data_IF_772569200367
#
_entry.id   IF_772569200367
#
_cell.length_a   1.000
_cell.length_b   1.000
_cell.length_c   1.000
_cell.angle_alpha   90.00
_cell.angle_beta   90.00
_cell.angle_gamma   90.00
#
_symmetry.space_group_name_H-M   'P 1'
#
loop_
_entity.id
_entity.type
_entity.pdbx_description
1 polymer ?
#
# COMPACT_ATOMS: atom_id res chain seq x y z
N UNK A 1 13.80 -43.12 33.25
CA UNK A 1 13.64 -42.62 31.87
C UNK A 1 12.16 -41.77 31.30
N UNK A 2 11.37 -41.64 31.58
CA UNK A 2 10.06 -40.80 31.75
C UNK A 2 10.28 -39.72 32.24
N UNK A 3 10.90 -38.92 33.10
CA UNK A 3 11.24 -37.42 33.78
C UNK A 3 11.80 -36.81 32.74
N UNK A 4 12.90 -37.19 31.42
CA UNK A 4 13.42 -36.98 30.68
C UNK A 4 12.38 -36.23 29.72
N UNK A 5 11.56 -37.55 29.45
CA UNK A 5 10.04 -37.27 28.32
C UNK A 5 9.42 -36.40 28.42
N UNK A 6 8.89 -36.25 29.59
CA UNK A 6 7.93 -34.84 29.84
C UNK A 6 8.61 -33.62 29.60
N UNK A 7 10.15 -33.40 29.93
CA UNK A 7 10.38 -32.00 29.68
C UNK A 7 10.75 -31.45 28.21
N UNK A 8 10.97 -32.95 27.55
CA UNK A 8 10.89 -32.34 26.01
C UNK A 8 9.55 -32.16 25.50
N UNK A 9 8.42 -32.40 26.20
CA UNK A 9 6.87 -32.17 25.52
C UNK A 9 6.36 -30.86 25.62
N UNK A 10 7.52 -30.25 26.70
CA UNK A 10 6.69 -28.67 27.34
C UNK A 10 7.30 -27.90 25.94
N UNK A 11 8.05 -28.33 25.70
CA UNK A 11 9.18 -27.41 24.50
C UNK A 11 8.32 -27.19 22.76
N UNK A 12 7.75 -27.98 23.15
CA UNK A 12 6.62 -28.00 21.42
C UNK A 12 5.09 -27.07 21.73
N UNK A 13 4.69 -26.83 22.59
CA UNK A 13 4.03 -25.81 22.99
C UNK A 13 4.30 -24.18 22.65
N UNK A 14 5.97 -23.97 22.02
CA UNK A 14 5.89 -22.79 22.01
C UNK A 14 5.30 -22.10 20.51
N UNK A 15 4.59 -21.27 21.83
CA UNK A 15 3.98 -19.91 20.56
C UNK A 15 2.83 -20.08 19.42
N UNK A 16 1.86 -20.06 19.57
CA UNK A 16 1.11 -19.37 18.60
C UNK A 16 1.37 -17.69 18.38
N UNK A 17 2.27 -17.50 17.62
CA UNK A 17 2.62 -16.43 17.31
C UNK A 17 1.63 -15.77 16.39
N UNK A 18 0.63 -15.09 16.50
CA UNK A 18 -0.58 -14.33 16.74
C UNK A 18 0.39 -13.35 15.58
N UNK A 19 0.80 -13.76 14.47
CA UNK A 19 0.84 -12.50 13.58
C UNK A 19 -0.25 -11.87 13.44
N UNK A 20 -0.19 -10.42 13.83
CA UNK A 20 -1.49 -9.86 12.95
C UNK A 20 -0.81 -9.91 11.52
N UNK A 21 -1.63 -10.65 10.86
CA UNK A 21 -2.19 -10.24 9.35
C UNK A 21 -2.44 -9.30 8.79
N UNK A 22 -1.24 -8.54 8.66
CA UNK A 22 -1.50 -7.27 7.52
C UNK A 22 -1.66 -7.76 5.86
N UNK A 23 -2.49 -7.66 5.78
CA UNK A 23 -2.72 -7.35 4.15
C UNK A 23 -2.07 -6.28 3.33
N UNK A 24 -1.17 -6.64 2.40
CA UNK A 24 -0.18 -5.26 1.88
C UNK A 24 -0.55 -5.39 0.26
N UNK A 25 -0.95 -4.57 -0.09
CA UNK A 25 -0.86 -3.87 -1.56
C UNK A 25 -0.03 -2.91 -1.94
N UNK A 26 0.71 -3.10 -3.19
CA UNK A 26 1.59 -2.13 -3.26
C UNK A 26 1.27 -2.00 -4.96
N UNK A 27 1.14 -0.56 -5.09
CA UNK A 27 1.24 -0.05 -6.65
C UNK A 27 2.36 0.49 -6.67
N UNK A 28 3.43 0.46 -8.36
CA UNK A 28 4.14 1.10 -8.60
C UNK A 28 3.77 1.55 -9.94
N UNK A 29 3.61 3.04 -10.30
CA UNK A 29 3.26 4.19 -10.64
C UNK A 29 4.76 5.36 -11.40
N UNK A 30 4.07 5.42 -12.33
CA UNK A 30 4.78 6.26 -13.06
C UNK A 30 4.55 7.68 -13.44
N UNK A 31 4.63 8.97 -13.66
CA UNK A 31 4.38 10.03 -14.51
C UNK A 31 4.72 9.90 -16.05
N UNK A 32 3.54 10.79 -16.62
CA UNK A 32 3.74 10.93 -18.15
C UNK A 32 4.46 12.29 -18.11
N UNK A 33 6.00 12.26 -18.14
CA UNK A 33 6.73 13.37 -18.27
C UNK A 33 8.09 13.20 -18.76
N UNK A 34 8.62 13.99 -19.42
CA UNK A 34 10.03 14.08 -20.32
C UNK A 34 10.85 13.74 -18.82
N UNK A 35 10.36 13.97 -17.81
CA UNK A 35 11.73 13.33 -16.71
C UNK A 35 10.40 12.63 -15.99
N UNK A 36 10.00 11.31 -15.87
CA UNK A 36 9.11 10.70 -15.09
C UNK A 36 9.90 10.66 -13.45
N UNK A 37 8.22 10.80 -12.90
CA UNK A 37 8.73 10.42 -11.60
C UNK A 37 7.90 9.31 -11.17
N UNK A 38 8.83 8.34 -10.44
CA UNK A 38 8.83 6.89 -10.21
C UNK A 38 8.58 7.25 -8.53
N UNK A 39 7.69 6.47 -8.16
CA UNK A 39 6.77 6.00 -7.05
C UNK A 39 6.26 5.06 -6.53
N UNK A 40 6.25 4.72 -5.43
CA UNK A 40 5.31 3.06 -4.56
C UNK A 40 4.60 3.93 -3.73
N UNK A 41 3.40 3.42 -4.22
CA UNK A 41 2.06 3.45 -3.19
C UNK A 41 2.40 2.14 -2.25
N UNK A 42 1.83 2.07 -0.94
CA UNK A 42 1.89 1.39 0.00
C UNK A 42 0.53 1.23 0.64
N UNK A 43 -0.24 0.19 0.21
CA UNK A 43 -1.45 0.26 1.64
C UNK A 43 -1.43 -0.70 2.68
N UNK A 44 -1.60 -1.13 4.01
CA UNK A 44 -1.57 -2.05 4.80
C UNK A 44 -3.06 -1.57 5.65
N UNK A 45 -3.63 -2.70 5.45
CA UNK A 45 -4.78 -3.25 6.10
C UNK A 45 -4.53 -4.27 7.16
N UNK A 46 -4.97 -4.16 8.43
CA UNK A 46 -5.03 -5.09 9.53
C UNK A 46 -6.95 -5.05 9.96
N UNK A 47 -7.25 -6.67 9.00
CA UNK A 47 -8.15 -6.94 9.59
C UNK A 47 -8.76 -7.21 11.38
N UNK A 48 -7.78 -7.83 11.86
CA UNK A 48 -8.17 -7.37 13.41
C UNK A 48 -8.19 -6.49 14.08
N UNK A 49 -8.01 -5.28 13.87
CA UNK A 49 -7.48 -4.03 14.36
C UNK A 49 -8.60 -3.12 13.56
N UNK A 50 -9.19 -3.37 12.42
CA UNK A 50 -9.91 -2.32 11.49
C UNK A 50 -9.13 -1.11 11.22
N UNK A 51 -7.38 -1.70 11.47
CA UNK A 51 -6.36 -0.06 11.04
C UNK A 51 -6.31 -0.21 9.73
N UNK A 52 -6.04 1.07 9.20
CA UNK A 52 -5.52 0.92 7.60
C UNK A 52 -4.24 2.10 7.87
N UNK A 53 -3.03 1.40 7.43
CA UNK A 53 -2.13 2.60 7.37
C UNK A 53 -1.58 2.37 5.57
N UNK A 54 -0.93 3.69 5.36
CA UNK A 54 -0.51 3.54 3.81
C UNK A 54 0.83 4.85 3.89
N UNK A 55 1.52 4.41 2.70
CA UNK A 55 3.49 5.35 2.59
C UNK A 55 3.44 5.20 1.32
N UNK A 56 4.21 6.58 0.71
CA UNK A 56 4.30 6.78 -0.62
C UNK A 56 5.86 6.54 -0.43
N UNK A 57 6.51 6.26 -1.64
CA UNK A 57 8.13 6.18 -1.44
C UNK A 57 8.62 6.68 -3.17
N UNK A 58 9.04 7.94 -3.04
CA UNK A 58 9.99 8.15 -4.54
C UNK A 58 10.85 7.34 -4.85
N UNK A 59 11.13 7.15 -6.16
CA UNK A 59 12.45 6.33 -6.31
C UNK A 59 13.93 6.89 -5.73
N UNK A 60 13.72 8.29 -5.98
CA UNK A 60 15.53 9.14 -5.43
C UNK A 60 15.19 9.17 -4.13
N UNK A 61 14.12 8.92 -3.27
CA UNK A 61 14.06 9.11 -1.81
C UNK A 61 14.73 8.26 -1.23
N UNK A 62 15.28 8.57 -0.05
CA UNK A 62 15.96 7.75 1.29
C UNK A 62 14.71 7.63 2.15
N UNK A 63 13.53 8.00 2.04
CA UNK A 63 12.36 8.22 3.45
C UNK A 63 10.91 8.04 2.73
N UNK A 64 10.46 7.26 3.03
CA UNK A 64 9.14 7.11 2.96
C UNK A 64 8.21 8.43 3.35
N UNK A 65 6.95 8.11 3.05
CA UNK A 65 6.25 9.71 3.57
C UNK A 65 4.43 9.56 3.58
N UNK A 66 4.85 9.11 4.96
CA UNK A 66 3.03 8.79 5.41
C UNK A 66 2.27 9.20 4.58
N UNK A 67 0.91 8.62 4.11
CA UNK A 67 -0.61 9.12 3.74
C UNK A 67 -1.40 8.11 5.15
N UNK A 68 -2.34 9.17 5.14
CA UNK A 68 -3.22 8.96 5.31
C UNK A 68 -4.66 8.63 5.08
N UNK A 69 -5.64 7.70 5.26
CA UNK A 69 -7.00 7.70 4.23
C UNK A 69 -8.15 8.25 4.77
N UNK A 70 -8.53 9.31 4.24
CA UNK A 70 -9.25 10.39 4.43
C UNK A 70 -10.57 9.95 4.22
N UNK A 71 -10.92 9.26 2.86
CA UNK A 71 -11.91 8.86 2.25
C UNK A 71 -12.11 7.27 1.45
N UNK A 72 -12.88 6.72 1.40
CA UNK A 72 -13.28 5.53 0.64
C UNK A 72 -14.66 5.10 0.42
N UNK A 73 -15.06 5.06 -0.85
CA UNK A 73 -15.60 4.93 -2.01
C UNK A 73 -15.74 3.73 -2.42
N UNK A 74 -17.10 3.04 -3.37
CA UNK A 74 -16.91 1.46 -3.83
C UNK A 74 -18.16 2.03 -4.66
N UNK A 75 -17.87 1.22 -5.94
CA UNK A 75 -18.94 1.27 -6.47
C UNK A 75 -18.27 -0.23 -7.18
N UNK A 76 -19.84 -0.54 -7.59
CA UNK A 76 -19.94 -1.71 -8.44
C UNK A 76 -20.45 -1.32 -10.02
N UNK A 77 -19.84 -1.48 -11.39
CA UNK A 77 -19.71 -1.01 -12.20
C UNK A 77 -20.37 -2.08 -13.12
N UNK A 78 -20.25 -3.19 -12.62
CA UNK A 78 -20.89 -4.25 -13.40
C UNK A 78 -21.16 -5.47 -12.39
N UNK A 79 -22.41 -6.79 -11.98
CA UNK A 79 -22.39 -7.79 -10.93
C UNK A 79 -21.55 -8.47 -11.07
N UNK A 80 -20.69 -8.94 -12.52
CA UNK A 80 -19.90 -9.81 -12.18
C UNK A 80 -18.13 -9.41 -12.52
N UNK A 81 -18.34 -8.17 -12.00
CA UNK A 81 -16.93 -7.45 -11.98
C UNK A 81 -16.43 -7.55 -10.67
N UNK A 82 -14.97 -7.18 -10.29
CA UNK A 82 -15.08 -6.97 -8.78
C UNK A 82 -15.38 -5.27 -8.83
N UNK A 83 -15.54 -4.79 -7.50
CA UNK A 83 -15.76 -3.48 -6.72
C UNK A 83 -14.40 -3.03 -7.29
N UNK A 84 -14.86 -1.74 -7.93
CA UNK A 84 -13.97 -0.68 -8.13
C UNK A 84 -14.02 0.73 -6.57
N UNK A 85 -12.75 0.69 -6.01
CA UNK A 85 -12.46 1.48 -5.06
C UNK A 85 -11.71 2.93 -5.42
N UNK A 86 -11.90 3.99 -4.92
CA UNK A 86 -11.53 5.66 -4.84
C UNK A 86 -11.19 5.76 -3.70
N UNK A 87 -9.74 5.83 -3.16
CA UNK A 87 -9.15 6.15 -2.09
C UNK A 87 -8.90 7.61 -2.17
N UNK A 88 -9.13 8.19 -1.10
CA UNK A 88 -8.24 9.91 -1.15
C UNK A 88 -7.37 9.80 -0.20
N UNK A 89 -5.72 9.83 0.26
CA UNK A 89 -5.18 9.90 1.36
C UNK A 89 -4.23 10.92 0.87
N UNK A 90 -4.06 11.31 2.62
CA UNK A 90 -3.96 13.08 2.80
C UNK A 90 -2.03 11.59 3.11
N UNK A 91 -0.94 13.23 2.28
CA UNK A 91 0.12 12.81 2.61
C UNK A 91 0.86 13.97 3.64
N UNK A 92 1.22 13.70 4.80
CA UNK A 92 1.82 14.32 5.70
C UNK A 92 3.75 14.46 5.84
N UNK A 93 3.86 15.16 5.81
CA UNK A 93 5.60 15.77 5.95
C UNK A 93 5.57 16.71 7.38
N UNK A 94 6.36 16.00 8.12
CA UNK A 94 6.57 16.42 9.73
C UNK A 94 5.10 17.07 10.19
N UNK A 95 4.50 15.93 10.29
CA UNK A 95 3.76 16.25 11.11
C UNK A 95 1.93 17.08 10.35
N UNK A 96 2.58 18.26 9.20
CA UNK A 96 1.73 18.66 8.09
C UNK A 96 1.26 18.14 7.24
N UNK A 97 -0.22 18.53 6.84
CA UNK A 97 -0.44 18.17 5.81
C UNK A 97 0.45 18.96 3.98
N UNK A 98 0.41 18.14 3.37
CA UNK A 98 0.97 18.53 2.22
C UNK A 98 0.96 18.39 1.12
N UNK A 99 -0.39 17.60 0.78
CA UNK A 99 -0.76 17.20 -0.47
C UNK A 99 -2.39 15.99 -0.29
N UNK A 100 -3.13 15.72 -1.33
CA UNK A 100 -3.50 14.31 -1.67
C UNK A 100 -3.59 13.55 -2.70
N UNK A 101 -3.20 12.26 -2.27
CA UNK A 101 -3.55 11.20 -3.31
C UNK A 101 -4.82 10.62 -3.72
N UNK A 102 -5.61 10.04 -4.94
CA UNK A 102 -6.92 9.51 -5.40
C UNK A 102 -5.82 8.92 -5.95
N UNK A 103 -6.65 7.27 -5.33
CA UNK A 103 -6.40 6.10 -6.15
C UNK A 103 -7.59 5.37 -6.26
N UNK A 104 -7.32 4.85 -8.23
CA UNK A 104 -8.56 4.36 -8.21
C UNK A 104 -8.20 2.52 -8.63
N UNK A 105 -8.47 1.33 -8.23
CA UNK A 105 -8.18 0.68 -8.45
C UNK A 105 -9.25 -0.46 -8.05
N UNK A 106 -9.03 -1.67 -9.09
CA UNK A 106 -10.45 -2.32 -9.21
C UNK A 106 -9.11 -3.98 -9.69
N UNK A 107 -9.74 -5.21 -8.63
CA UNK A 107 -9.35 -5.99 -8.91
C UNK A 107 -8.03 -5.85 -8.06
N UNK A 108 -7.00 -6.57 -8.93
CA UNK A 108 -5.41 -6.50 -8.65
C UNK A 108 -4.81 -5.35 -9.69
N UNK A 109 -5.86 -4.37 -10.06
CA UNK A 109 -5.46 -3.57 -10.98
C UNK A 109 -5.11 -2.18 -10.18
N UNK A 110 -4.48 -0.86 -11.13
CA UNK A 110 -4.97 0.29 -9.80
C UNK A 110 -5.00 1.09 -11.85
N UNK A 111 -6.02 1.56 -12.00
CA UNK A 111 -6.90 2.80 -13.15
C UNK A 111 -6.92 4.10 -12.63
N UNK A 112 -6.23 4.79 -11.54
CA UNK A 112 -6.02 6.02 -11.21
C UNK A 112 -4.91 6.50 -10.12
N UNK A 113 -4.18 7.23 -10.31
CA UNK A 113 -3.13 7.34 -9.32
C UNK A 113 -2.77 9.17 -9.28
N UNK A 114 -3.30 9.80 -9.05
CA UNK A 114 -3.37 11.23 -8.81
C UNK A 114 -2.86 12.39 -7.97
N UNK A 115 -1.84 12.64 -7.62
CA UNK A 115 -1.53 13.99 -6.70
C UNK A 115 -1.80 15.40 -6.79
N UNK A 116 -2.14 15.73 -5.84
CA UNK A 116 -2.33 17.14 -5.27
C UNK A 116 -2.19 17.77 -4.80
N UNK A 117 -0.75 18.87 -5.18
CA UNK A 117 -0.17 19.25 -3.53
C UNK A 117 -1.02 20.18 -2.87
N UNK A 118 -0.64 20.83 -1.95
CA UNK A 118 -1.84 21.88 -1.18
C UNK A 118 -1.77 23.38 -1.97
N UNK A 119 -0.94 23.42 -2.79
CA UNK A 119 -0.87 24.80 -3.72
C UNK A 119 -1.91 24.29 -4.81
N UNK A 120 -2.20 22.61 -5.02
CA UNK A 120 -2.98 22.99 -6.40
C UNK A 120 -2.37 22.29 -7.45
N UNK A 121 -0.71 21.78 -7.53
CA UNK A 121 -0.03 21.42 -8.68
C UNK A 121 -0.69 20.09 -8.73
N UNK A 122 -1.26 19.39 -9.70
CA UNK A 122 -1.75 17.84 -9.65
C UNK A 122 -0.45 17.52 -10.92
N UNK A 123 -0.12 16.34 -10.39
CA UNK A 123 0.52 15.24 -11.04
C UNK A 123 -0.25 14.11 -11.19
N UNK A 124 -0.41 13.53 -12.52
CA UNK A 124 -1.19 12.21 -12.86
C UNK A 124 -0.28 11.56 -12.72
N UNK A 125 -0.15 9.87 -12.74
CA UNK A 125 0.77 8.56 -12.75
C UNK A 125 0.01 7.48 -13.61
N UNK A 126 0.24 6.89 -14.03
CA UNK A 126 -0.14 5.31 -14.42
C UNK A 126 0.49 4.48 -13.93
N UNK A 127 -0.01 3.24 -13.30
CA UNK A 127 0.70 2.06 -13.19
C UNK A 127 1.47 1.44 -14.24
N UNK A 128 3.21 1.08 -13.67
CA UNK A 128 3.81 0.87 -14.22
C UNK A 128 4.06 -0.64 -13.96
N UNK A 129 3.31 -1.41 -14.71
CA UNK A 129 3.38 -3.12 -14.88
C UNK A 129 5.69 -3.55 -15.27
N UNK A 130 6.20 -2.88 -15.30
CA UNK A 130 7.63 -3.32 -15.84
C UNK A 130 8.28 -3.22 -14.30
N UNK A 131 7.92 -2.62 -13.67
CA UNK A 131 8.30 -2.08 -12.21
C UNK A 131 8.50 -3.03 -11.32
N UNK A 132 7.50 -3.94 -11.28
CA UNK A 132 7.18 -4.73 -10.36
C UNK A 132 8.41 -5.67 -9.76
N UNK A 133 8.60 -6.21 -8.88
CA UNK A 133 9.38 -7.61 -8.84
C UNK A 133 8.75 -8.54 -9.17
N UNK A 134 9.55 -9.75 -9.16
CA UNK A 134 8.65 -11.25 -9.40
C UNK A 134 7.95 -11.47 -8.85
N UNK A 135 7.42 -11.11 -7.48
CA UNK A 135 6.56 -11.55 -6.86
C UNK A 135 5.14 -10.00 -6.39
N UNK A 136 5.25 -9.59 -7.23
CA UNK A 136 4.42 -7.78 -7.36
C UNK A 136 4.22 -7.65 -5.67
N UNK A 137 5.46 -7.82 -5.09
CA UNK A 137 5.76 -6.93 -3.52
C UNK A 137 6.61 -6.06 -3.62
N UNK A 138 7.40 -5.30 -4.43
CA UNK A 138 8.37 -4.03 -4.45
C UNK A 138 8.06 -3.90 -5.77
N UNK A 139 9.03 -2.41 -5.70
CA UNK A 139 8.92 -1.66 -7.20
C UNK A 139 9.79 -1.81 -7.39
N UNK A 140 10.80 -2.10 -8.51
CA UNK A 140 12.70 -1.87 -9.17
C UNK A 140 12.37 -1.03 -10.27
N UNK A 141 12.95 0.02 -9.66
CA UNK A 141 12.98 1.15 -10.88
C UNK A 141 14.55 0.83 -12.19
N UNK A 142 13.74 0.81 -13.13
CA UNK A 142 14.98 0.46 -14.28
C UNK A 142 15.11 1.56 -15.13
#
# INVERSE_FOLDING_TARGET
MYKKLISLMFIILSTNSYASEWSIDIGCFTSDSKKPINIKFVDMYSKKDNARIGYVKYENSHMAIPIVLVKEDSEILAEDRPHQYTTVWNEMIQGAFNGSYTVISQGARYYGFTYINKKGKQVDFEENMDAYNAEIKDCIWK
#
